data_IF_312241547510
#
_entry.id   IF_312241547510
#
_cell.length_a   1.000
_cell.length_b   1.000
_cell.length_c   1.000
_cell.angle_alpha   90.00
_cell.angle_beta   90.00
_cell.angle_gamma   90.00
#
_symmetry.space_group_name_H-M   'P 1'
#
loop_
_entity.id
_entity.type
_entity.pdbx_description
1 polymer ?
#
# COMPACT_ATOMS: atom_id res chain seq x y z
N UNK A 1 17.77 -17.53 -70.41
CA UNK A 1 17.67 -17.99 -69.40
C UNK A 1 16.12 -17.84 -67.92
N UNK A 2 15.68 -18.30 -67.93
CA UNK A 2 14.71 -17.66 -66.31
C UNK A 2 15.05 -17.14 -65.33
N UNK A 3 14.60 -16.12 -64.76
CA UNK A 3 14.60 -15.19 -64.07
C UNK A 3 14.77 -15.97 -61.91
N UNK A 4 15.56 -16.59 -61.99
CA UNK A 4 15.11 -17.51 -60.57
C UNK A 4 15.62 -16.42 -59.28
N UNK A 5 15.52 -14.79 -59.61
CA UNK A 5 16.03 -14.18 -58.60
C UNK A 5 14.33 -13.60 -57.97
N UNK A 6 12.94 -13.60 -58.33
CA UNK A 6 12.09 -13.55 -57.91
C UNK A 6 11.61 -14.82 -56.73
N UNK A 7 11.38 -15.59 -57.35
CA UNK A 7 11.25 -17.04 -56.29
C UNK A 7 11.94 -16.93 -54.85
N UNK A 8 13.24 -16.34 -54.95
CA UNK A 8 14.35 -16.79 -54.16
C UNK A 8 14.18 -15.60 -53.08
N UNK A 9 13.97 -14.67 -54.02
CA UNK A 9 13.19 -12.98 -52.66
C UNK A 9 12.39 -13.38 -51.99
N UNK A 10 11.41 -14.08 -52.67
CA UNK A 10 10.09 -14.20 -51.79
C UNK A 10 10.42 -15.65 -50.97
N UNK A 11 10.98 -16.16 -51.06
CA UNK A 11 11.21 -17.53 -50.07
C UNK A 11 12.40 -17.19 -48.94
N UNK A 12 12.77 -16.05 -48.87
CA UNK A 12 13.66 -15.16 -47.84
C UNK A 12 12.78 -14.41 -47.31
N UNK A 13 12.14 -13.65 -47.93
CA UNK A 13 11.26 -12.70 -46.97
C UNK A 13 10.15 -13.52 -46.39
N UNK A 14 9.48 -14.67 -46.48
CA UNK A 14 8.79 -15.43 -46.20
C UNK A 14 9.12 -16.29 -44.66
N UNK A 15 10.38 -16.68 -44.53
CA UNK A 15 10.87 -17.09 -43.92
C UNK A 15 11.59 -15.90 -42.79
N UNK A 16 12.08 -15.27 -43.25
CA UNK A 16 12.06 -13.92 -42.42
C UNK A 16 10.70 -13.61 -41.82
N UNK A 17 9.43 -13.29 -42.15
CA UNK A 17 8.91 -13.13 -41.88
C UNK A 17 8.54 -14.21 -40.55
N UNK A 18 8.00 -15.56 -40.94
CA UNK A 18 8.00 -16.25 -40.45
C UNK A 18 8.79 -16.79 -38.79
N UNK A 19 10.03 -16.46 -38.66
CA UNK A 19 11.14 -16.56 -37.95
C UNK A 19 10.61 -15.02 -36.96
N UNK A 20 10.62 -14.23 -37.45
CA UNK A 20 9.90 -12.77 -36.36
C UNK A 20 9.00 -13.06 -36.09
N UNK A 21 7.72 -13.95 -36.68
CA UNK A 21 6.03 -14.12 -35.83
C UNK A 21 6.74 -15.24 -34.89
N UNK A 22 7.30 -16.31 -35.54
CA UNK A 22 7.91 -17.22 -33.98
C UNK A 22 8.40 -16.73 -33.27
N UNK A 23 9.57 -15.80 -32.91
CA UNK A 23 10.14 -15.26 -32.16
C UNK A 23 9.00 -14.13 -31.32
N UNK A 24 7.99 -13.78 -31.92
CA UNK A 24 7.03 -12.80 -31.13
C UNK A 24 6.35 -13.41 -30.20
N UNK A 25 6.09 -14.80 -31.03
CA UNK A 25 4.87 -15.87 -30.02
C UNK A 25 5.36 -16.54 -28.62
N UNK A 26 7.12 -17.11 -28.78
CA UNK A 26 8.12 -17.29 -28.15
C UNK A 26 8.49 -15.80 -26.80
N UNK A 27 8.28 -15.28 -27.25
CA UNK A 27 8.56 -13.54 -26.36
C UNK A 27 7.08 -13.75 -25.82
N UNK A 28 6.12 -14.01 -26.07
CA UNK A 28 5.00 -13.56 -25.65
C UNK A 28 4.78 -14.78 -24.33
N UNK A 29 5.09 -16.41 -24.96
CA UNK A 29 5.02 -17.44 -23.90
C UNK A 29 6.01 -17.05 -22.80
N UNK A 30 7.11 -16.65 -22.72
CA UNK A 30 8.35 -16.42 -22.01
C UNK A 30 7.44 -15.58 -21.03
N UNK A 31 7.47 -14.68 -21.68
CA UNK A 31 6.27 -13.14 -20.58
C UNK A 31 5.29 -13.83 -19.68
N UNK A 32 4.33 -14.66 -20.21
CA UNK A 32 3.26 -15.38 -19.54
C UNK A 32 4.03 -16.20 -18.51
N UNK A 33 4.72 -16.95 -18.94
CA UNK A 33 5.47 -17.85 -17.99
C UNK A 33 6.05 -17.29 -16.50
N UNK A 34 6.60 -16.25 -17.05
CA UNK A 34 7.34 -14.80 -15.97
C UNK A 34 6.08 -14.69 -15.04
N UNK A 35 5.28 -13.90 -15.86
CA UNK A 35 4.39 -13.44 -15.15
C UNK A 35 3.36 -14.45 -13.96
N UNK A 36 3.46 -15.82 -14.63
CA UNK A 36 3.14 -16.66 -13.39
C UNK A 36 4.00 -17.49 -12.78
N UNK A 37 5.48 -17.40 -13.09
CA UNK A 37 6.58 -17.66 -11.78
C UNK A 37 6.61 -16.66 -10.54
N UNK A 38 6.22 -15.18 -11.45
CA UNK A 38 6.22 -13.97 -10.24
C UNK A 38 5.01 -13.87 -9.46
N UNK A 39 3.84 -14.96 -9.55
CA UNK A 39 2.34 -15.44 -8.62
C UNK A 39 2.75 -16.30 -7.98
N UNK A 40 4.19 -16.80 -7.97
CA UNK A 40 4.31 -18.13 -6.94
C UNK A 40 5.57 -17.64 -6.50
N UNK A 41 6.42 -16.64 -7.03
CA UNK A 41 7.88 -16.61 -6.50
C UNK A 41 8.13 -14.87 -6.08
N UNK A 42 8.14 -14.82 -4.91
CA UNK A 42 8.80 -13.21 -4.46
C UNK A 42 10.15 -12.53 -5.15
N UNK A 43 11.06 -13.84 -5.06
CA UNK A 43 12.51 -13.88 -5.39
C UNK A 43 12.03 -13.48 -7.15
N UNK A 44 11.23 -13.89 -7.74
CA UNK A 44 11.50 -13.34 -9.58
C UNK A 44 10.86 -12.40 -8.93
N UNK A 45 10.14 -11.95 -8.28
CA UNK A 45 9.30 -10.31 -8.41
C UNK A 45 10.53 -9.40 -8.02
N UNK A 46 11.37 -9.71 -7.16
CA UNK A 46 12.88 -8.27 -6.67
C UNK A 46 13.61 -8.64 -7.59
N UNK A 47 13.77 -9.39 -8.50
CA UNK A 47 14.67 -9.77 -9.82
C UNK A 47 14.03 -9.54 -11.30
N UNK A 48 12.75 -9.07 -10.75
CA UNK A 48 11.89 -8.87 -12.37
C UNK A 48 12.66 -7.88 -13.55
N UNK A 49 12.89 -6.67 -12.76
CA UNK A 49 13.69 -6.13 -13.87
C UNK A 49 14.99 -6.69 -14.93
N UNK A 50 15.60 -7.49 -14.01
CA UNK A 50 17.23 -8.15 -14.46
C UNK A 50 16.49 -9.69 -15.12
N UNK A 51 15.57 -10.12 -14.94
CA UNK A 51 14.59 -10.99 -15.83
C UNK A 51 14.25 -10.60 -17.03
N UNK A 52 13.28 -9.42 -17.00
CA UNK A 52 12.78 -8.67 -18.23
C UNK A 52 13.98 -8.46 -19.12
N UNK A 53 15.26 -7.84 -18.45
CA UNK A 53 16.57 -7.46 -19.63
C UNK A 53 16.95 -8.38 -19.87
N UNK A 54 17.03 -9.73 -19.35
CA UNK A 54 17.41 -10.66 -19.95
C UNK A 54 17.53 -11.56 -20.76
N UNK A 55 15.45 -11.47 -20.52
CA UNK A 55 14.52 -12.26 -21.36
C UNK A 55 14.00 -11.30 -22.64
N UNK A 56 14.09 -10.01 -22.55
CA UNK A 56 14.21 -9.35 -23.79
C UNK A 56 14.61 -9.21 -24.94
N UNK A 57 14.44 -10.21 -25.70
CA UNK A 57 15.52 -10.44 -27.09
C UNK A 57 15.70 -8.98 -27.86
N UNK A 58 14.47 -8.38 -28.26
CA UNK A 58 14.33 -7.57 -28.89
C UNK A 58 12.93 -6.96 -28.38
N UNK A 59 13.39 -5.64 -27.89
CA UNK A 59 13.15 -4.31 -27.78
C UNK A 59 13.60 -3.29 -28.10
N UNK A 60 13.64 -3.17 -29.59
CA UNK A 60 14.71 -1.61 -29.99
C UNK A 60 13.49 -1.86 -31.64
N UNK A 61 12.10 -1.60 -31.40
CA UNK A 61 11.27 -1.21 -32.45
C UNK A 61 9.57 -1.19 -31.74
N UNK A 62 9.47 -1.69 -30.78
CA UNK A 62 7.98 -0.43 -30.41
C UNK A 62 8.78 -0.19 -29.02
N UNK A 63 8.45 1.21 -28.87
CA UNK A 63 8.91 1.55 -28.01
C UNK A 63 7.59 1.60 -26.45
N UNK A 64 8.21 0.28 -26.19
CA UNK A 64 7.05 0.32 -24.95
C UNK A 64 8.58 -0.08 -23.86
N UNK A 65 8.23 1.14 -23.09
CA UNK A 65 9.62 1.34 -22.57
C UNK A 65 9.47 0.37 -21.78
N UNK A 66 10.12 -0.31 -20.51
CA UNK A 66 10.09 -0.95 -19.56
C UNK A 66 8.78 -0.37 -18.28
N UNK A 67 8.30 -1.23 -18.04
CA UNK A 67 6.93 -0.14 -17.51
C UNK A 67 7.10 0.67 -16.68
N UNK A 68 7.30 2.30 -17.10
CA UNK A 68 7.66 3.58 -16.36
C UNK A 68 7.06 3.84 -15.59
N UNK A 69 7.35 3.71 -14.23
CA UNK A 69 6.61 4.36 -13.15
C UNK A 69 5.90 5.49 -13.54
N UNK A 70 5.10 5.19 -14.10
CA UNK A 70 4.00 6.44 -14.90
C UNK A 70 4.34 8.26 -13.73
N UNK A 71 4.65 9.09 -14.21
CA UNK A 71 4.76 10.09 -13.63
C UNK A 71 3.56 10.66 -13.23
N UNK A 72 2.43 10.21 -13.71
CA UNK A 72 0.53 10.41 -13.61
C UNK A 72 0.68 9.67 -12.05
N UNK A 73 1.36 9.01 -12.23
CA UNK A 73 0.77 7.87 -10.96
C UNK A 73 0.56 8.71 -9.29
N UNK A 74 2.16 9.46 -9.32
CA UNK A 74 2.16 10.02 -8.46
C UNK A 74 1.67 11.34 -7.71
N UNK A 75 1.58 11.94 -9.29
CA UNK A 75 0.06 13.39 -9.02
C UNK A 75 -1.14 12.63 -8.81
N UNK A 76 -1.38 11.70 -9.45
CA UNK A 76 -3.03 10.52 -8.67
C UNK A 76 -2.83 10.50 -7.49
N UNK A 77 -1.84 9.59 -6.80
CA UNK A 77 -1.84 8.98 -5.11
C UNK A 77 -1.75 10.05 -4.45
N UNK A 78 -0.71 11.21 -4.82
CA UNK A 78 -0.77 12.39 -3.83
C UNK A 78 -1.23 13.77 -4.40
N UNK A 79 -2.83 13.59 -5.29
CA UNK A 79 -3.72 14.40 -5.42
C UNK A 79 -4.31 15.48 -4.11
N UNK A 80 -4.18 15.19 -3.08
CA UNK A 80 -4.01 15.94 -1.71
C UNK A 80 -3.39 16.18 -1.04
N UNK A 81 -1.85 16.07 -1.81
CA UNK A 81 -0.91 16.45 -1.12
C UNK A 81 0.17 15.66 -0.22
N UNK A 82 1.49 16.00 0.07
CA UNK A 82 2.60 14.99 1.17
C UNK A 82 2.40 15.81 2.70
N UNK A 83 1.99 14.90 3.34
CA UNK A 83 1.83 14.89 4.81
C UNK A 83 2.89 15.43 5.23
N UNK A 84 3.84 15.04 5.19
CA UNK A 84 5.43 15.26 5.49
C UNK A 84 6.74 14.64 4.15
N UNK A 85 8.02 15.07 4.10
CA UNK A 85 8.45 14.79 3.11
C UNK A 85 9.59 13.99 3.48
N UNK A 86 9.96 13.45 4.63
CA UNK A 86 11.01 12.88 5.20
C UNK A 86 11.06 11.25 4.46
N UNK A 87 12.25 11.17 3.87
CA UNK A 87 12.81 10.30 3.09
C UNK A 87 11.28 9.33 1.79
N UNK A 88 10.89 10.23 0.79
CA UNK A 88 9.74 9.75 0.20
C UNK A 88 9.62 8.98 -0.59
N UNK A 89 8.88 7.37 -0.68
CA UNK A 89 9.31 5.79 -1.23
C UNK A 89 8.37 5.79 -2.47
N UNK A 90 8.18 5.98 -3.50
CA UNK A 90 7.38 5.70 -4.53
C UNK A 90 7.13 4.11 -4.93
N UNK A 91 6.22 3.28 -4.28
CA UNK A 91 5.71 2.23 -5.18
C UNK A 91 4.45 2.20 -6.45
N UNK A 92 4.05 0.90 -6.76
CA UNK A 92 3.37 1.18 -8.09
C UNK A 92 2.03 1.71 -8.04
N UNK A 93 1.13 1.37 -6.22
CA UNK A 93 -0.10 1.89 -6.01
C UNK A 93 0.02 2.53 -5.06
N UNK A 94 1.09 3.28 -4.19
CA UNK A 94 1.00 3.53 -2.94
C UNK A 94 2.26 4.44 -2.79
N UNK A 95 2.65 5.43 -1.83
CA UNK A 95 3.42 5.99 -1.75
C UNK A 95 3.93 6.36 -0.30
N UNK A 96 5.04 6.26 0.52
CA UNK A 96 5.31 6.15 1.99
C UNK A 96 6.49 7.16 2.03
N UNK A 97 6.33 7.77 3.29
CA UNK A 97 7.58 8.11 3.77
C UNK A 97 8.38 7.23 4.93
N UNK A 98 9.56 6.77 4.95
CA UNK A 98 10.24 6.40 5.70
C UNK A 98 10.94 6.85 6.68
N UNK A 99 10.81 6.24 7.90
CA UNK A 99 11.25 6.65 9.44
C UNK A 99 12.96 6.02 9.31
N UNK A 100 13.53 6.00 8.79
CA UNK A 100 15.29 5.65 9.06
C UNK A 100 14.99 4.85 10.80
N UNK A 101 14.99 6.29 11.69
CA UNK A 101 15.50 5.97 12.86
C UNK A 101 14.59 4.99 13.94
N UNK A 102 13.38 4.70 13.34
CA UNK A 102 12.54 3.98 13.83
C UNK A 102 12.10 2.75 12.66
N UNK A 103 12.69 2.66 11.83
CA UNK A 103 13.10 1.23 10.86
C UNK A 103 11.46 0.64 10.37
N UNK A 104 10.28 2.38 10.15
CA UNK A 104 9.22 2.04 10.08
C UNK A 104 8.83 3.40 8.78
N UNK A 105 7.56 3.01 8.07
CA UNK A 105 7.17 4.13 7.66
C UNK A 105 6.75 5.19 8.95
N UNK A 106 6.65 6.50 8.53
CA UNK A 106 5.72 7.71 9.17
C UNK A 106 4.88 7.52 8.89
N UNK A 107 4.03 7.64 7.48
CA UNK A 107 2.97 7.49 7.01
C UNK A 107 3.27 6.68 5.43
N UNK A 108 1.71 5.98 4.89
CA UNK A 108 1.73 5.27 3.75
C UNK A 108 0.67 6.00 3.09
N UNK A 109 0.32 6.56 2.07
CA UNK A 109 -0.63 7.06 1.01
C UNK A 109 -1.30 5.99 0.15
N UNK A 110 -2.39 5.16 0.25
CA UNK A 110 -3.02 4.77 -1.23
C UNK A 110 -4.07 5.44 -1.76
N UNK A 111 -4.68 4.90 -2.84
CA UNK A 111 -5.22 5.57 -3.37
C UNK A 111 -6.40 4.81 -4.03
N UNK A 112 -7.55 4.20 -3.45
CA UNK A 112 -8.73 3.22 -4.25
C UNK A 112 -9.32 3.39 -5.32
N UNK A 113 -9.78 2.91 -6.14
CA UNK A 113 -10.28 3.07 -6.93
C UNK A 113 -11.33 2.00 -6.95
N UNK A 114 -13.06 1.91 -6.65
CA UNK A 114 -14.01 1.13 -7.17
C UNK A 114 -13.38 -0.17 -8.23
N UNK A 115 -13.19 0.57 -9.76
CA UNK A 115 -12.59 -0.59 -10.30
C UNK A 115 -11.25 -1.39 -10.02
N UNK A 116 -10.47 -0.94 -9.54
CA UNK A 116 -9.26 -2.14 -9.46
C UNK A 116 -9.49 -2.57 -7.89
N UNK A 117 -10.77 -2.34 -7.47
CA UNK A 117 -11.00 -3.43 -6.22
C UNK A 117 -11.97 -4.99 -6.63
N UNK A 118 -12.56 -4.65 -7.82
CA UNK A 118 -13.31 -5.62 -7.95
C UNK A 118 -12.81 -6.47 -9.13
N UNK A 119 -12.36 -7.68 -9.01
CA UNK A 119 -11.50 -8.80 -10.23
C UNK A 119 -11.91 -10.33 -9.81
N UNK A 120 -12.21 -11.40 -10.91
CA UNK A 120 -12.60 -12.56 -10.96
C UNK A 120 -11.66 -13.52 -9.84
N UNK A 121 -10.50 -13.42 -10.39
CA UNK A 121 -9.19 -13.57 -9.67
C UNK A 121 -8.32 -13.10 -8.37
N UNK A 122 -8.93 -13.24 -7.29
CA UNK A 122 -8.07 -12.49 -6.55
C UNK A 122 -6.78 -13.28 -6.19
N UNK A 123 -5.42 -12.16 -5.95
CA UNK A 123 -4.23 -12.40 -5.71
C UNK A 123 -4.18 -12.55 -3.87
N UNK A 124 -4.22 -14.04 -3.14
CA UNK A 124 -4.33 -14.12 -1.93
C UNK A 124 -3.48 -14.89 -1.16
N UNK A 125 -2.53 -15.57 -1.97
CA UNK A 125 -1.27 -16.00 -1.98
C UNK A 125 -0.41 -15.26 -1.23
N UNK A 126 -0.49 -15.30 -0.07
CA UNK A 126 0.72 -14.56 0.73
C UNK A 126 2.44 -14.72 0.51
N UNK A 127 3.26 -13.93 -0.15
CA UNK A 127 4.80 -14.65 -0.25
C UNK A 127 4.99 -15.09 1.29
N UNK A 128 5.90 -16.01 0.82
CA UNK A 128 6.76 -17.17 1.88
C UNK A 128 7.57 -16.07 3.11
N UNK A 129 8.53 -14.97 2.40
CA UNK A 129 9.28 -14.27 3.09
C UNK A 129 8.56 -12.68 2.97
N UNK A 130 9.22 -11.52 3.87
CA UNK A 130 9.01 -10.50 3.58
C UNK A 130 9.98 -9.94 2.32
N UNK A 131 9.71 -8.61 1.88
CA UNK A 131 10.44 -7.87 0.45
C UNK A 131 11.77 -6.70 1.38
N UNK A 132 12.70 -7.24 0.62
CA UNK A 132 13.88 -6.05 0.52
C UNK A 132 13.59 -4.66 0.03
N UNK A 133 13.49 -3.46 0.36
CA UNK A 133 13.74 -2.26 -0.32
C UNK A 133 15.50 -1.92 -0.10
N UNK A 134 16.20 -2.82 -1.30
CA UNK A 134 17.44 -2.08 -1.41
C UNK A 134 17.76 -1.21 -1.69
N UNK A 135 17.00 0.52 -1.70
CA UNK A 135 16.93 1.76 -1.70
C UNK A 135 17.49 2.30 -0.36
N UNK A 136 16.94 1.92 0.52
CA UNK A 136 17.36 2.15 1.92
C UNK A 136 18.66 1.53 2.11
N UNK A 137 19.39 2.62 2.80
CA UNK A 137 20.70 2.06 3.09
C UNK A 137 20.83 0.61 4.32
N UNK A 138 21.62 -0.20 4.29
CA UNK A 138 21.80 -1.39 4.64
C UNK A 138 21.41 -1.23 6.79
N UNK A 139 22.06 0.34 7.13
CA UNK A 139 22.05 0.76 8.88
C UNK A 139 20.17 0.92 9.25
N UNK A 140 19.41 1.18 8.09
CA UNK A 140 18.17 1.63 8.18
C UNK A 140 17.27 0.78 7.86
N UNK A 141 17.29 -0.69 7.50
CA UNK A 141 16.45 -1.37 7.11
C UNK A 141 15.94 -2.67 8.18
N UNK A 142 15.16 -2.60 8.65
CA UNK A 142 14.12 -3.86 9.36
C UNK A 142 14.55 -5.15 8.03
N UNK A 143 14.69 -6.79 9.15
CA UNK A 143 14.73 -8.09 8.52
C UNK A 143 13.54 -8.14 8.93
N UNK A 144 13.17 -9.86 8.68
CA UNK A 144 12.59 -10.52 8.62
C UNK A 144 12.24 -11.15 10.15
N UNK A 145 14.15 -11.14 10.62
CA UNK A 145 14.63 -11.68 12.04
C UNK A 145 13.99 -10.61 13.29
N UNK A 146 14.23 -9.14 12.82
CA UNK A 146 13.73 -8.14 13.62
C UNK A 146 12.26 -8.77 14.40
N UNK A 147 11.39 -9.07 13.71
CA UNK A 147 10.13 -9.70 14.46
C UNK A 147 9.93 -11.30 14.71
N UNK A 148 10.90 -11.97 14.43
CA UNK A 148 11.38 -13.24 14.70
C UNK A 148 11.48 -13.49 16.28
N UNK A 149 10.35 -14.27 16.66
CA UNK A 149 9.92 -14.83 18.37
C UNK A 149 9.82 -13.43 18.92
N UNK A 150 9.41 -12.55 18.32
CA UNK A 150 9.01 -10.89 19.11
C UNK A 150 7.34 -11.37 19.38
N UNK A 151 7.31 -10.86 20.19
CA UNK A 151 5.43 -10.35 20.78
C UNK A 151 4.28 -10.42 19.49
N UNK A 152 5.14 -9.14 18.70
CA UNK A 152 4.52 -8.42 17.66
C UNK A 152 4.83 -9.39 16.50
N UNK A 153 3.04 -9.05 15.94
CA UNK A 153 3.38 -9.24 14.44
C UNK A 153 3.76 -8.10 13.32
N UNK A 154 4.16 -8.48 12.53
CA UNK A 154 4.47 -7.64 11.28
C UNK A 154 3.28 -7.04 10.66
N UNK A 155 2.73 -6.37 10.33
CA UNK A 155 1.81 -5.62 9.43
C UNK A 155 2.14 -4.63 8.62
N UNK A 156 1.20 -4.55 7.30
CA UNK A 156 1.30 -3.71 6.53
C UNK A 156 0.55 -2.51 6.83
N UNK A 157 0.94 -1.39 6.32
CA UNK A 157 0.00 -0.25 6.31
C UNK A 157 -1.08 -0.14 5.04
N UNK A 158 0.11 -0.24 4.08
CA UNK A 158 -1.11 -0.10 2.84
C UNK A 158 -1.25 -1.82 2.65
N UNK A 159 -2.48 -1.75 3.04
CA UNK A 159 -3.11 -3.29 2.59
C UNK A 159 -3.04 -3.93 1.51
N UNK A 160 -2.53 -5.50 1.75
CA UNK A 160 -2.27 -6.00 0.63
C UNK A 160 -3.59 -6.40 -0.42
N UNK A 161 -4.64 -6.45 0.26
CA UNK A 161 -6.24 -6.64 -0.27
C UNK A 161 -6.46 -5.68 -0.62
N UNK A 162 -6.58 -4.27 -0.76
CA UNK A 162 -6.10 -3.41 -1.23
C UNK A 162 -5.83 -3.21 -2.79
N UNK A 163 -4.85 -4.50 -3.10
CA UNK A 163 -4.07 -4.74 -4.59
C UNK A 163 -4.10 -6.05 -4.98
N UNK A 164 -5.44 -6.93 -4.28
CA UNK A 164 -5.97 -8.07 -4.91
C UNK A 164 -6.26 -8.51 -6.15
N UNK A 165 -6.46 -7.35 -7.18
CA UNK A 165 -6.70 -7.79 -8.77
C UNK A 165 -5.35 -7.72 -8.79
N UNK A 166 -4.04 -7.15 -8.47
CA UNK A 166 -2.75 -6.92 -9.56
C UNK A 166 -1.68 -7.82 -8.50
N UNK A 167 -1.37 -8.88 -8.90
CA UNK A 167 0.12 -9.58 -7.88
C UNK A 167 1.06 -8.84 -7.77
N UNK A 168 1.26 -7.68 -8.97
CA UNK A 168 2.88 -7.23 -8.93
C UNK A 168 2.53 -6.14 -7.71
N UNK A 169 1.33 -5.58 -7.39
CA UNK A 169 0.81 -4.27 -6.35
C UNK A 169 0.73 -5.25 -5.18
N UNK A 170 -0.30 -6.51 -5.03
CA UNK A 170 -0.19 -7.13 -3.93
C UNK A 170 0.94 -7.46 -3.37
N UNK A 171 2.15 -8.06 -4.01
CA UNK A 171 3.23 -8.28 -3.52
C UNK A 171 4.37 -7.30 -2.73
N UNK A 172 4.47 -5.83 -3.52
CA UNK A 172 4.59 -4.93 -3.41
C UNK A 172 4.13 -4.18 -2.07
N UNK A 173 3.17 -4.60 -1.62
CA UNK A 173 2.88 -4.58 -0.17
C UNK A 173 3.56 -5.00 1.32
N UNK A 174 3.95 -6.32 0.66
CA UNK A 174 4.83 -6.95 1.30
C UNK A 174 6.91 -6.58 1.77
N UNK A 175 6.61 -5.24 0.79
CA UNK A 175 7.76 -4.75 0.98
C UNK A 175 8.04 -4.44 2.98
N UNK A 176 8.66 -4.41 3.65
CA UNK A 176 9.61 -4.20 4.90
C UNK A 176 9.26 -2.46 5.52
N UNK A 177 9.64 -1.57 4.79
CA UNK A 177 9.58 -0.42 4.55
C UNK A 177 8.25 -0.23 4.80
N UNK A 178 7.00 -0.97 4.29
CA UNK A 178 5.71 -0.86 4.91
C UNK A 178 5.23 -1.74 5.67
N UNK A 179 6.38 -2.43 6.71
CA UNK A 179 5.93 -3.61 7.46
C UNK A 179 6.07 -2.89 8.90
N UNK A 180 4.86 -2.52 9.93
CA UNK A 180 5.08 -2.71 11.69
C UNK A 180 4.80 -2.90 12.12
N UNK A 181 5.12 -3.33 13.40
CA UNK A 181 5.24 -4.29 14.80
C UNK A 181 3.80 -3.94 15.38
N UNK A 182 2.70 -4.95 14.80
CA UNK A 182 1.29 -4.61 15.61
C UNK A 182 0.90 -6.17 16.38
N UNK A 183 0.26 -5.58 17.26
CA UNK A 183 -0.72 -6.38 18.00
C UNK A 183 -1.75 -7.30 17.79
N UNK A 184 -1.37 -8.85 18.15
CA UNK A 184 -1.97 -9.72 17.14
C UNK A 184 -3.78 -9.19 17.19
N UNK A 185 -3.96 -8.75 18.28
CA UNK A 185 -5.69 -8.96 18.42
C UNK A 185 -6.10 -7.23 17.84
N UNK A 186 -5.43 -6.55 17.71
CA UNK A 186 -5.05 -5.30 17.05
C UNK A 186 -5.55 -5.82 15.14
N UNK A 187 -4.29 -6.67 14.72
CA UNK A 187 -4.88 -7.19 13.67
C UNK A 187 -5.79 -7.65 12.84
N UNK A 188 -6.13 -8.77 13.98
CA UNK A 188 -6.83 -9.56 13.40
C UNK A 188 -8.54 -9.33 13.68
N UNK A 189 -8.39 -8.03 14.65
CA UNK A 189 -9.98 -7.50 14.69
C UNK A 189 -10.18 -6.01 13.98
N UNK A 190 -10.16 -5.11 15.25
CA UNK A 190 -10.17 -3.65 15.01
C UNK A 190 -9.38 -3.41 13.72
N UNK A 191 -8.34 -3.34 13.19
CA UNK A 191 -7.46 -3.19 12.43
C UNK A 191 -8.04 -3.79 10.55
N UNK A 192 -8.35 -5.25 10.78
CA UNK A 192 -8.77 -5.82 9.52
C UNK A 192 -10.10 -4.95 9.25
N UNK A 193 -10.69 -4.61 10.26
CA UNK A 193 -12.26 -4.25 10.03
C UNK A 193 -11.99 -2.50 9.31
N UNK A 194 -11.07 -1.98 10.01
CA UNK A 194 -10.82 -0.41 9.71
C UNK A 194 -10.58 -1.04 8.01
N UNK A 195 -9.51 -1.91 7.35
CA UNK A 195 -9.24 -2.14 6.20
C UNK A 195 -10.44 -2.32 5.46
N UNK A 196 -11.67 -3.13 5.98
CA UNK A 196 -13.07 -3.34 5.39
C UNK A 196 -13.51 -1.82 5.01
N UNK A 197 -13.44 -1.52 6.04
CA UNK A 197 -14.56 -0.68 5.69
C UNK A 197 -13.71 0.87 4.85
N UNK A 198 -12.70 1.28 4.77
CA UNK A 198 -11.91 1.87 3.65
C UNK A 198 -12.29 1.87 2.25
N UNK A 199 -12.50 -0.02 2.35
CA UNK A 199 -12.70 -0.62 0.58
C UNK A 199 -13.96 -0.11 0.66
N UNK A 200 -14.96 -0.81 1.26
CA UNK A 200 -16.41 -0.23 1.80
C UNK A 200 -16.73 1.21 1.46
N UNK A 201 -16.34 1.74 1.90
CA UNK A 201 -16.09 3.36 1.40
C UNK A 201 -15.54 3.50 -0.29
N UNK A 202 -14.78 3.11 -0.63
CA UNK A 202 -14.41 3.12 -2.16
C UNK A 202 -15.09 2.15 -3.17
N UNK A 203 -16.07 1.25 -2.31
CA UNK A 203 -16.78 0.67 -3.39
C UNK A 203 -18.06 1.50 -3.48
N UNK A 204 -18.88 2.26 -2.54
CA UNK A 204 -19.95 3.02 -2.52
C UNK A 204 -19.79 4.40 -3.11
N UNK A 205 -18.33 5.38 -3.06
CA UNK A 205 -17.81 6.50 -3.40
C UNK A 205 -16.96 6.45 -4.46
N UNK A 206 -16.64 5.38 -4.92
CA UNK A 206 -15.89 5.38 -6.14
C UNK A 206 -14.78 5.87 -6.05
N UNK A 207 -14.43 6.82 -5.26
CA UNK A 207 -12.90 6.65 -4.77
C UNK A 207 -12.20 7.31 -3.68
N UNK A 208 -11.47 6.59 -3.22
CA UNK A 208 -11.14 7.09 -1.82
C UNK A 208 -9.51 7.60 -1.52
N UNK A 209 -8.76 7.98 -1.13
CA UNK A 209 -7.40 8.31 -1.01
C UNK A 209 -7.31 7.73 1.00
N UNK A 210 -6.47 7.31 1.44
CA UNK A 210 -6.34 6.61 2.72
C UNK A 210 -4.92 7.48 3.31
N UNK A 211 -4.35 8.15 4.18
CA UNK A 211 -3.30 8.06 4.78
C UNK A 211 -2.99 6.97 6.25
N UNK A 212 -1.77 6.12 6.28
CA UNK A 212 -2.13 5.60 7.18
C UNK A 212 -0.73 5.47 7.87
N UNK A 213 -0.51 5.66 9.59
CA UNK A 213 0.74 5.78 10.02
C UNK A 213 0.75 5.22 11.43
N UNK A 214 2.04 5.31 11.77
CA UNK A 214 2.25 4.77 13.87
C UNK A 214 1.88 6.20 14.02
N UNK A 215 1.67 6.02 15.94
CA UNK A 215 1.41 7.08 16.55
C UNK A 215 2.68 6.71 17.77
N UNK A 216 3.02 7.58 18.15
CA UNK A 216 3.67 7.93 19.69
C UNK A 216 3.40 8.50 20.80
N UNK A 217 1.85 7.84 21.36
CA UNK A 217 1.86 8.99 21.93
C UNK A 217 2.03 9.10 23.57
N UNK A 218 2.20 10.12 24.01
CA UNK A 218 2.58 10.50 25.75
C UNK A 218 1.82 10.02 26.44
N UNK A 219 2.45 9.23 27.51
CA UNK A 219 1.76 9.04 28.38
C UNK A 219 2.23 9.67 30.16
N UNK A 220 1.10 10.05 30.78
CA UNK A 220 1.48 10.84 31.94
C UNK A 220 2.19 9.82 32.90
N UNK A 221 3.14 10.06 33.49
CA UNK A 221 4.00 9.66 34.43
C UNK A 221 4.01 10.00 35.61
N UNK A 222 3.64 11.30 36.01
CA UNK A 222 3.35 12.28 37.43
C UNK A 222 2.70 12.81 37.26
N UNK A 223 1.79 13.77 37.96
CA UNK A 223 0.67 15.00 37.73
C UNK A 223 1.19 15.95 36.65
N UNK A 224 2.58 16.34 36.91
CA UNK A 224 3.28 17.31 35.77
C UNK A 224 4.10 16.72 34.56
N UNK A 225 4.55 15.64 34.67
CA UNK A 225 5.05 15.08 33.30
C UNK A 225 5.03 14.09 32.88
N UNK A 226 4.98 14.23 31.29
CA UNK A 226 4.46 13.17 30.45
C UNK A 226 5.55 12.49 29.62
N UNK A 227 5.89 11.44 29.20
CA UNK A 227 6.88 10.79 28.36
C UNK A 227 6.44 9.91 27.42
N UNK A 228 7.16 9.77 26.54
CA UNK A 228 6.76 8.95 25.48
C UNK A 228 7.35 7.53 25.41
N UNK A 229 6.54 6.46 25.56
CA UNK A 229 7.30 5.02 26.09
C UNK A 229 6.97 4.30 24.85
N UNK A 230 7.67 3.30 24.33
CA UNK A 230 7.56 2.77 23.40
C UNK A 230 8.36 1.46 23.51
N UNK A 231 8.23 -0.17 22.77
CA UNK A 231 9.08 -0.91 23.01
C UNK A 231 10.16 -0.91 21.54
N UNK A 232 11.46 -1.62 21.32
CA UNK A 232 11.72 -1.66 20.04
C UNK A 232 11.84 -3.09 20.19
N UNK A 233 12.17 -3.57 18.79
CA UNK A 233 12.35 -5.18 18.21
C UNK A 233 13.31 -5.36 17.50
N UNK A 234 13.81 -6.83 17.54
CA UNK A 234 15.23 -7.32 16.74
C UNK A 234 16.38 -6.87 17.28
N UNK A 235 17.30 -6.88 16.39
CA UNK A 235 18.96 -6.24 16.53
C UNK A 235 18.93 -4.92 15.84
N UNK A 236 17.84 -4.37 14.56
CA UNK A 236 17.88 -3.28 14.30
C UNK A 236 17.20 -2.20 14.71
N UNK A 237 16.27 -2.73 15.83
CA UNK A 237 15.56 -1.73 16.98
C UNK A 237 14.02 -1.31 16.21
N UNK A 238 14.04 -1.90 15.71
CA UNK A 238 12.74 -1.90 14.63
C UNK A 238 11.68 -1.32 16.14
N UNK A 239 11.00 0.24 16.17
CA UNK A 239 9.65 0.85 16.71
C UNK A 239 8.94 -0.02 16.83
N UNK A 240 7.86 0.07 18.19
CA UNK A 240 6.42 -0.88 18.35
C UNK A 240 5.77 0.85 18.24
N UNK A 241 5.00 0.87 16.88
CA UNK A 241 4.11 2.09 17.36
C UNK A 241 3.02 1.78 18.75
N UNK A 242 2.33 2.81 19.41
CA UNK A 242 1.90 2.95 20.50
C UNK A 242 0.54 2.98 20.06
N UNK A 243 0.09 3.28 18.59
CA UNK A 243 -1.16 3.85 18.35
C UNK A 243 -1.05 3.59 16.66
N UNK A 244 -1.77 3.94 15.70
CA UNK A 244 -2.20 3.88 14.51
C UNK A 244 -3.35 4.73 13.72
N UNK A 245 -2.96 5.51 13.50
CA UNK A 245 -4.07 6.59 12.55
C UNK A 245 -4.35 5.86 11.06
N UNK A 246 -5.74 5.70 10.29
CA UNK A 246 -6.29 6.46 9.39
C UNK A 246 -6.89 7.61 9.50
N UNK A 247 -6.45 8.53 8.14
CA UNK A 247 -7.27 9.75 7.74
C UNK A 247 -7.55 9.24 6.43
N UNK A 248 -8.98 9.50 6.32
CA UNK A 248 -9.60 8.70 5.35
C UNK A 248 -10.04 9.80 4.05
N UNK A 249 -9.81 10.24 2.99
CA UNK A 249 -10.69 11.44 2.57
C UNK A 249 -11.55 10.44 1.42
N UNK A 250 -12.58 10.82 1.12
CA UNK A 250 -13.72 10.43 0.44
C UNK A 250 -14.15 11.12 -0.78
N UNK A 251 -13.96 10.70 -1.79
CA UNK A 251 -14.53 11.91 -3.36
C UNK A 251 -15.66 11.54 -3.49
N UNK A 252 -16.64 12.69 -3.62
CA UNK A 252 -17.79 12.81 -4.46
C UNK A 252 -17.95 12.38 -5.60
N UNK A 253 -18.43 11.73 -5.92
CA UNK A 253 -18.82 11.48 -7.86
C UNK A 253 -19.56 11.91 -8.52
N UNK A 254 -20.45 12.61 -7.70
CA UNK A 254 -21.55 13.41 -8.21
C UNK A 254 -20.93 14.94 -8.21
N UNK A 255 -20.16 15.67 -7.21
CA UNK A 255 -19.98 17.17 -7.00
C UNK A 255 -18.82 17.44 -6.75
N UNK A 256 -17.50 17.08 -8.02
CA UNK A 256 -16.25 17.31 -7.97
C UNK A 256 -15.98 19.15 -7.27
N UNK A 257 -16.83 19.99 -7.20
CA UNK A 257 -16.43 21.40 -6.33
C UNK A 257 -17.03 20.82 -5.06
N UNK A 258 -17.28 20.40 -4.53
CA UNK A 258 -17.51 20.12 -3.16
C UNK A 258 -16.51 19.76 -2.84
N UNK A 259 -15.96 20.15 -1.77
CA UNK A 259 -14.95 19.33 -0.49
C UNK A 259 -15.03 18.16 -0.29
N UNK A 260 -13.88 17.14 -0.14
CA UNK A 260 -14.11 16.03 -0.39
C UNK A 260 -14.03 15.61 1.65
N UNK A 261 -15.18 14.58 2.15
CA UNK A 261 -15.81 14.05 3.43
C UNK A 261 -14.56 13.40 3.72
N UNK A 262 -13.96 13.71 5.00
CA UNK A 262 -12.69 12.72 5.95
C UNK A 262 -13.54 12.00 7.70
N UNK A 263 -12.56 11.12 7.24
CA UNK A 263 -12.93 10.39 8.33
C UNK A 263 -11.44 10.35 9.19
N UNK A 264 -10.95 10.36 10.54
CA UNK A 264 -9.97 10.17 10.93
C UNK A 264 -10.54 8.96 12.26
N UNK A 265 -9.47 7.99 12.17
CA UNK A 265 -9.46 7.28 13.19
C UNK A 265 -7.80 7.06 14.06
N UNK A 266 -8.12 6.77 15.43
CA UNK A 266 -6.98 6.38 15.98
C UNK A 266 -7.03 4.78 16.50
N UNK A 267 -6.11 4.02 16.85
CA UNK A 267 -6.64 2.62 17.29
C UNK A 267 -5.58 2.52 17.85
N UNK A 268 -4.99 1.71 19.64
CA UNK A 268 -4.29 1.67 20.30
C UNK A 268 -3.85 0.07 20.07
N UNK A 269 -2.25 0.41 19.84
CA UNK A 269 -0.97 -1.02 19.34
C UNK A 269 -1.87 -1.79 20.81
N UNK A 270 -2.83 -2.62 20.88
CA UNK A 270 -3.11 -3.40 21.63
C UNK A 270 -4.11 -4.05 21.46
N UNK A 271 -3.99 -5.60 22.62
CA UNK A 271 -5.33 -6.46 22.39
C UNK A 271 -6.79 -5.63 22.97
N UNK A 272 -7.37 -5.69 21.28
CA UNK A 272 -9.14 -5.20 21.73
C UNK A 272 -9.51 -6.19 21.51
N UNK A 273 -10.63 -5.92 22.35
CA UNK A 273 -12.44 -6.86 22.15
C UNK A 273 -12.86 -6.77 20.68
N UNK A 274 -12.87 -7.37 19.64
CA UNK A 274 -13.53 -8.00 18.67
C UNK A 274 -15.35 -7.04 18.42
N UNK A 275 -15.40 -7.17 19.45
CA UNK A 275 -17.33 -6.52 19.80
C UNK A 275 -17.17 -5.04 19.72
N UNK A 276 -15.92 -4.09 20.29
CA UNK A 276 -16.15 -2.82 20.16
C UNK A 276 -16.26 -2.28 18.25
N UNK A 277 -17.07 -1.51 18.36
CA UNK A 277 -17.61 -0.34 17.33
C UNK A 277 -16.32 0.35 17.06
N UNK A 278 -16.11 0.80 15.43
CA UNK A 278 -15.46 1.22 15.02
C UNK A 278 -15.38 2.89 14.95
N UNK A 279 -16.89 3.41 15.37
CA UNK A 279 -17.05 4.59 15.89
C UNK A 279 -16.40 5.33 17.25
N UNK A 280 -16.10 4.20 18.14
CA UNK A 280 -15.18 4.18 18.95
C UNK A 280 -14.20 5.11 18.68
N UNK A 281 -13.59 4.69 17.53
CA UNK A 281 -11.87 4.98 17.37
C UNK A 281 -11.82 6.49 16.37
N UNK A 282 -13.40 7.36 16.32
CA UNK A 282 -13.33 8.18 15.06
C UNK A 282 -12.58 8.95 16.38
N UNK A 283 -11.59 10.24 15.35
CA UNK A 283 -10.74 11.21 16.32
C UNK A 283 -10.76 12.35 15.14
N UNK A 284 -10.49 13.51 15.89
CA UNK A 284 -10.35 14.97 15.32
C UNK A 284 -8.86 14.39 14.67
N UNK A 285 -9.12 14.98 13.20
CA UNK A 285 -8.06 15.11 12.12
C UNK A 285 -6.78 16.18 12.45
N UNK A 286 -7.28 17.14 13.21
CA UNK A 286 -6.34 17.86 13.97
C UNK A 286 -5.26 17.38 14.73
N UNK A 287 -5.89 16.05 15.61
CA UNK A 287 -5.16 16.00 17.01
C UNK A 287 -4.55 14.75 16.14
N UNK A 288 -4.60 13.91 15.13
CA UNK A 288 -3.43 13.02 14.59
C UNK A 288 -2.58 14.22 13.47
N UNK A 289 -2.64 14.99 13.10
CA UNK A 289 -1.94 15.86 12.61
C UNK A 289 -0.97 16.38 13.51
N UNK A 290 -1.45 16.90 15.45
CA UNK A 290 -0.69 17.69 16.20
C UNK A 290 0.07 15.94 16.76
N UNK A 291 -0.21 15.15 16.68
CA UNK A 291 0.75 13.97 17.35
C UNK A 291 1.52 13.21 16.76
N UNK A 292 0.88 12.81 15.12
CA UNK A 292 1.83 12.78 13.94
C UNK A 292 3.09 13.75 13.44
N UNK A 293 2.60 14.50 13.46
CA UNK A 293 3.95 16.21 13.14
C UNK A 293 3.44 15.90 12.11
N UNK A 294 2.31 15.76 10.99
CA UNK A 294 2.01 15.91 9.79
C UNK A 294 0.91 16.77 9.13
N UNK A 295 0.56 17.50 8.14
CA UNK A 295 -0.63 18.17 7.86
C UNK A 295 -1.43 17.36 6.61
N UNK A 296 -2.28 17.23 6.62
CA UNK A 296 -3.56 16.43 5.77
C UNK A 296 -4.05 17.40 4.98
N UNK A 297 -4.50 17.07 4.15
CA UNK A 297 -5.70 17.62 3.13
C UNK A 297 -6.48 18.85 4.10
N UNK A 298 -6.98 19.94 3.78
CA UNK A 298 -8.00 20.47 4.38
C UNK A 298 -9.31 20.24 3.61
N UNK A 299 -10.72 19.43 3.90
CA UNK A 299 -11.77 18.76 3.43
C UNK A 299 -13.31 19.23 4.68
N UNK A 300 -14.04 18.65 4.00
CA UNK A 300 -15.05 18.77 4.79
C UNK A 300 -15.21 17.67 5.70
N UNK A 301 -15.16 17.78 7.43
CA UNK A 301 -14.83 16.93 7.93
C UNK A 301 -15.99 16.42 9.04
N UNK A 302 -16.00 15.00 9.02
CA UNK A 302 -17.11 14.98 10.08
C UNK A 302 -17.15 15.30 11.62
N UNK A 303 -18.23 16.27 11.57
CA UNK A 303 -18.13 16.98 12.96
C UNK A 303 -18.24 16.09 14.36
N UNK A 304 -17.54 16.41 15.32
CA UNK A 304 -17.72 14.70 16.30
C UNK A 304 -18.49 15.14 17.12
N UNK A 305 -19.69 16.58 16.89
CA UNK A 305 -20.96 16.96 17.81
C UNK A 305 -22.26 16.18 17.05
N UNK A 306 -21.67 15.76 15.36
CA UNK A 306 -23.10 15.12 15.23
C UNK A 306 -22.94 13.59 15.73
N UNK A 307 -22.21 12.71 16.08
CA UNK A 307 -21.52 11.33 17.05
C UNK A 307 -22.10 11.44 17.83
N UNK A 308 -21.99 12.48 19.13
CA UNK A 308 -22.52 12.33 20.65
C UNK A 308 -23.77 12.48 20.65
N UNK A 309 -24.33 13.35 19.51
CA UNK A 309 -26.00 13.12 19.40
C UNK A 309 -26.80 11.98 18.91
N UNK A 310 -25.78 11.64 18.22
CA UNK A 310 -26.52 10.49 17.80
C UNK A 310 -26.58 9.41 18.61
N UNK A 311 -25.40 9.39 18.99
CA UNK A 311 -25.20 8.12 20.47
C UNK A 311 -26.00 8.34 21.46
N UNK A 312 -26.22 9.95 22.47
CA UNK A 312 -27.03 9.87 23.11
C UNK A 312 -28.76 9.80 22.73
N UNK A 313 -28.63 10.13 21.58
CA UNK A 313 -30.28 9.86 21.02
C UNK A 313 -30.64 8.46 20.90
N UNK A 314 -29.80 7.51 20.65
CA UNK A 314 -29.96 6.24 20.51
C UNK A 314 -29.96 5.32 22.04
N UNK A 315 -29.22 6.23 22.98
CA UNK A 315 -29.25 5.60 24.67
C UNK A 315 -30.74 6.40 25.19
N UNK A 316 -30.87 7.37 24.84
CA UNK A 316 -32.44 7.80 25.19
C UNK A 316 -33.75 6.48 24.65
N UNK A 317 -33.66 6.04 23.41
CA UNK A 317 -34.79 5.14 23.00
C UNK A 317 -34.69 4.22 23.61
N UNK A 318 -33.73 3.56 24.38
CA UNK A 318 -33.85 1.82 25.38
C UNK A 318 -34.03 2.35 26.53
N UNK A 319 -34.37 3.18 26.95
CA UNK A 319 -35.22 3.32 28.43
C UNK A 319 -36.65 3.73 28.38
#
# INVERSE_FOLDING_TARGET
>A
MLNYTLPLSLGILAGLLGFVVGMLLQQDSSYRSINKAISNDPYIYERRQQIYEATMFFSYSCSIDPPQRTPCAVSTLMKYGFPGLDDIHIYRNFVLSYDRRNRIAHWVCEHLARDKLDCDDPVVHKPSEFLVDTSIPLLFRASARDFYKSDWVGSQLASPLNYKCNAYDYFETYMLTNIVPVSRGLKTNVWSRLEQHVRQLAQQHGSVYVYTGPLFMPQRITFRNWAIKHQVIGVNTVAVPTHFFKVIIVENEENCDQLPYMEGYVVPNAELDKEIELSVFLSEIRDIEHFAGLKFFEGDRREYQNLIENVESRATLDT
#
